data_IF_896374131426
#
_entry.id   IF_896374131426
#
_cell.length_a   1.000
_cell.length_b   1.000
_cell.length_c   1.000
_cell.angle_alpha   90.00
_cell.angle_beta   90.00
_cell.angle_gamma   90.00
#
_symmetry.space_group_name_H-M   'P 1'
#
loop_
_entity.id
_entity.type
_entity.pdbx_description
1 polymer ?
#
# COMPACT_ATOMS: atom_id res chain seq x y z
N UNK A 1 3.11 -8.52 16.93
CA UNK A 1 2.38 -9.10 15.39
C UNK A 1 1.56 -8.31 15.24
N UNK A 2 1.03 -7.57 13.95
CA UNK A 2 0.03 -6.67 13.91
C UNK A 2 -1.13 -7.33 13.16
N UNK A 3 -1.98 -7.60 13.48
CA UNK A 3 -3.03 -8.74 12.97
C UNK A 3 -3.79 -7.35 12.07
N UNK A 4 -5.30 -8.41 11.20
CA UNK A 4 -6.30 -7.52 10.75
C UNK A 4 -6.89 -6.57 11.94
N UNK A 5 -6.86 -7.15 13.15
CA UNK A 5 -7.88 -6.87 14.22
C UNK A 5 -6.89 -5.75 14.51
N UNK A 6 -5.82 -5.22 14.65
CA UNK A 6 -5.01 -4.34 14.92
C UNK A 6 -5.70 -2.90 13.96
N UNK A 7 -6.20 -2.49 12.67
CA UNK A 7 -7.02 -2.13 12.06
C UNK A 7 -8.75 -2.04 12.47
N UNK A 8 -8.85 -2.78 13.38
CA UNK A 8 -10.37 -2.79 13.59
C UNK A 8 -10.46 -0.99 14.47
N UNK A 9 -11.35 -0.33 13.71
CA UNK A 9 -11.48 1.06 14.16
C UNK A 9 -10.57 2.11 13.66
N UNK A 10 -9.26 1.91 12.61
CA UNK A 10 -9.17 2.69 11.60
C UNK A 10 -9.51 2.38 10.24
N UNK A 11 -9.64 1.15 10.09
CA UNK A 11 -10.57 0.84 8.90
C UNK A 11 -11.85 0.60 9.08
N UNK A 12 -12.83 1.58 9.44
CA UNK A 12 -14.44 1.19 9.75
C UNK A 12 -15.08 1.72 8.31
N UNK A 13 -16.43 1.42 9.17
CA UNK A 13 -17.51 1.06 7.70
C UNK A 13 -17.72 2.75 6.80
N UNK A 14 -17.73 3.74 8.01
CA UNK A 14 -17.80 4.97 7.73
C UNK A 14 -15.87 5.36 6.76
N UNK A 15 -14.93 5.34 7.21
CA UNK A 15 -13.85 5.21 6.49
C UNK A 15 -13.80 4.41 5.07
N UNK A 16 -14.50 3.08 5.06
CA UNK A 16 -14.63 2.54 4.04
C UNK A 16 -15.44 3.22 2.92
N UNK A 17 -16.85 3.68 3.22
CA UNK A 17 -17.97 4.23 2.56
C UNK A 17 -17.21 5.69 1.92
N UNK A 18 -16.21 6.65 2.70
CA UNK A 18 -16.03 7.59 2.41
C UNK A 18 -14.68 7.34 1.21
N UNK A 19 -13.91 6.07 1.31
CA UNK A 19 -12.83 5.48 -0.06
C UNK A 19 -13.44 5.57 -1.27
N UNK A 20 -14.94 4.70 -1.45
CA UNK A 20 -16.24 4.17 -2.21
C UNK A 20 -16.75 5.14 -2.84
N UNK A 21 -16.89 6.35 -2.02
CA UNK A 21 -17.14 7.62 -2.68
C UNK A 21 -16.17 8.29 -3.50
N UNK A 22 -15.04 8.16 -3.01
CA UNK A 22 -13.81 8.91 -3.59
C UNK A 22 -13.42 10.18 -3.01
N UNK A 23 -14.11 10.45 -2.22
CA UNK A 23 -13.87 11.69 -1.32
C UNK A 23 -12.95 11.38 -0.20
N UNK A 24 -12.03 10.01 -0.16
CA UNK A 24 -10.74 9.94 0.30
C UNK A 24 -9.96 9.28 -0.87
N UNK A 25 -8.50 9.70 -0.87
CA UNK A 25 -7.76 8.81 -1.20
C UNK A 25 -7.10 7.80 -0.04
N UNK A 26 -7.08 6.22 -0.93
CA UNK A 26 -6.28 4.98 -0.38
C UNK A 26 -5.32 5.54 0.02
N UNK A 27 -4.15 5.32 0.75
CA UNK A 27 -3.25 5.10 0.93
C UNK A 27 -2.32 4.12 2.13
N UNK A 28 -1.57 4.54 3.14
CA UNK A 28 -0.54 3.38 3.53
C UNK A 28 -1.57 2.72 3.89
N UNK A 29 -2.94 2.80 4.96
CA UNK A 29 -3.55 2.07 5.41
C UNK A 29 -4.16 0.54 4.44
N UNK A 30 -4.36 1.12 3.34
CA UNK A 30 -4.83 0.24 2.33
C UNK A 30 -3.70 -0.58 1.84
N UNK A 31 -2.62 0.10 1.84
CA UNK A 31 -1.26 -0.82 1.58
C UNK A 31 -1.29 -2.10 2.73
N UNK A 32 -0.98 -1.56 3.96
CA UNK A 32 -0.66 -1.87 4.90
C UNK A 32 -1.46 -3.73 5.04
N UNK A 33 -3.23 -3.37 5.07
CA UNK A 33 -3.97 -3.89 4.94
C UNK A 33 -3.94 -5.37 3.90
N UNK A 34 -3.99 -4.75 2.54
CA UNK A 34 -3.53 -5.20 1.55
C UNK A 34 -2.69 -6.60 1.93
N UNK A 35 -1.53 -5.74 2.53
CA UNK A 35 0.07 -6.77 2.80
C UNK A 35 -0.37 -8.08 3.57
N UNK A 36 -1.58 -7.80 4.64
CA UNK A 36 -2.20 -8.73 5.53
C UNK A 36 -3.11 -9.72 5.18
N UNK A 37 -3.53 -9.26 4.63
CA UNK A 37 -4.94 -9.97 3.64
C UNK A 37 -4.26 -10.92 2.88
N UNK A 38 -3.31 -10.30 2.17
CA UNK A 38 -2.75 -11.38 1.02
C UNK A 38 -1.59 -12.06 1.18
N UNK A 39 -0.70 -11.64 2.60
CA UNK A 39 0.01 -12.50 2.82
C UNK A 39 1.31 -11.78 1.68
N UNK A 40 1.52 -11.27 1.96
CA UNK A 40 2.28 -10.29 0.48
C UNK A 40 3.30 -9.07 1.23
N UNK A 41 4.52 -9.26 0.49
CA UNK A 41 5.44 -8.53 1.22
C UNK A 41 4.67 -7.31 0.14
N UNK A 42 4.85 -6.11 0.76
CA UNK A 42 4.80 -5.11 0.02
C UNK A 42 5.54 -3.63 0.02
N UNK A 43 6.59 -3.77 -1.32
CA UNK A 43 7.45 -2.40 -1.57
C UNK A 43 6.92 -1.10 -1.87
N UNK A 44 7.14 -0.11 -1.27
CA UNK A 44 6.96 0.90 -1.69
C UNK A 44 8.18 1.57 -2.24
N UNK A 45 8.63 2.34 -3.01
CA UNK A 45 9.72 3.38 -3.48
C UNK A 45 8.88 4.88 -3.75
N UNK A 46 9.36 5.40 -3.02
CA UNK A 46 8.96 6.88 -3.06
C UNK A 46 9.80 7.90 -3.85
N UNK A 47 9.15 8.31 -5.17
CA UNK A 47 9.83 9.28 -5.99
C UNK A 47 9.34 10.50 -6.34
N UNK A 48 10.54 11.40 -6.21
CA UNK A 48 10.13 13.08 -6.09
C UNK A 48 10.02 13.64 -7.69
N UNK A 49 9.30 14.76 -7.74
CA UNK A 49 8.81 14.98 -9.57
C UNK A 49 9.55 14.91 -10.22
N UNK A 50 10.93 14.85 -9.91
CA UNK A 50 11.86 14.34 -11.53
C UNK A 50 12.48 12.57 -11.37
N UNK A 51 11.21 12.19 -10.77
CA UNK A 51 11.48 10.52 -10.37
C UNK A 51 12.62 9.97 -9.90
N UNK A 52 13.33 10.60 -8.93
CA UNK A 52 14.38 10.47 -7.76
C UNK A 52 13.80 9.46 -6.60
N UNK A 53 14.43 8.79 -6.49
CA UNK A 53 14.46 7.93 -5.02
C UNK A 53 14.34 8.85 -3.65
N UNK A 54 13.46 9.25 -3.17
CA UNK A 54 13.45 9.90 -2.15
C UNK A 54 13.38 8.77 -0.94
N UNK A 55 12.66 7.86 -0.75
CA UNK A 55 12.64 6.71 0.31
C UNK A 55 12.22 5.98 -0.33
N UNK A 56 12.67 4.59 0.41
CA UNK A 56 11.73 3.02 0.56
C UNK A 56 11.69 2.63 1.47
N UNK A 57 10.53 2.21 1.89
CA UNK A 57 10.26 1.02 2.53
C UNK A 57 8.83 0.04 2.24
N UNK A 58 9.19 -1.16 3.41
CA UNK A 58 8.30 -2.64 2.97
C UNK A 58 7.53 -2.91 4.07
N UNK A 59 6.20 -2.95 3.43
CA UNK A 59 5.26 -4.13 4.25
C UNK A 59 5.78 -5.51 4.51
N UNK A 60 6.33 -5.57 5.82
CA UNK A 60 6.64 -7.06 5.84
C UNK A 60 5.58 -7.53 6.21
N UNK A 61 5.46 -8.94 5.71
CA UNK A 61 5.13 -10.10 6.59
C UNK A 61 5.71 -11.17 6.69
N UNK A 62 5.39 -11.94 8.03
CA UNK A 62 5.79 -13.81 7.57
C UNK A 62 5.64 -14.81 6.79
N UNK A 63 6.39 -15.42 6.32
CA UNK A 63 6.41 -16.37 5.35
C UNK A 63 5.50 -16.05 3.85
N UNK A 64 5.83 -14.42 3.63
CA UNK A 64 5.08 -14.53 2.16
C UNK A 64 5.26 -14.74 0.71
N UNK A 65 3.83 -15.32 0.68
CA UNK A 65 3.41 -15.65 -0.93
C UNK A 65 3.98 -14.99 -1.91
N UNK A 66 4.36 -13.78 -2.09
CA UNK A 66 4.48 -12.94 -2.61
C UNK A 66 5.25 -11.46 -2.69
N UNK A 67 6.08 -10.77 -3.46
CA UNK A 67 6.35 -9.67 -2.74
C UNK A 67 5.76 -8.91 -4.23
N UNK A 68 5.62 -7.23 -3.48
CA UNK A 68 4.56 -6.61 -4.85
C UNK A 68 5.99 -4.83 -5.11
N UNK A 69 5.86 -4.32 -5.64
CA UNK A 69 6.84 -3.44 -5.89
C UNK A 69 5.32 -2.21 -6.65
N UNK A 70 5.58 -1.08 -5.57
CA UNK A 70 4.56 -0.09 -6.21
C UNK A 70 5.87 1.73 -5.88
N UNK A 71 6.06 2.32 -6.46
CA UNK A 71 6.41 3.47 -7.59
C UNK A 71 4.79 4.25 -6.47
N UNK A 72 5.22 5.32 -5.50
CA UNK A 72 4.75 6.74 -5.50
C UNK A 72 5.21 7.85 -5.52
N UNK A 73 4.46 8.67 -6.13
CA UNK A 73 4.68 9.57 -6.61
C UNK A 73 3.54 11.05 -5.96
N UNK A 74 3.84 11.80 -5.05
CA UNK A 74 2.40 12.40 -4.16
C UNK A 74 1.36 11.20 -3.67
N UNK A 75 -0.25 11.67 -4.50
CA UNK A 75 -0.99 10.70 -4.30
C UNK A 75 -1.02 9.59 -5.49
N UNK A 76 -0.39 9.58 -5.69
CA UNK A 76 -0.18 8.59 -7.18
C UNK A 76 0.80 7.46 -6.71
N UNK A 77 0.07 6.52 -7.21
CA UNK A 77 0.80 5.08 -7.07
C UNK A 77 0.45 4.49 -8.34
N UNK A 78 2.13 3.63 -8.70
CA UNK A 78 1.94 2.73 -10.06
C UNK A 78 2.52 0.94 -9.77
N UNK A 79 2.09 0.56 -10.58
CA UNK A 79 2.56 -1.00 -9.76
C UNK A 79 3.36 -1.88 -10.87
N UNK A 80 4.58 -2.44 -10.40
CA UNK A 80 5.30 -3.35 -11.24
C UNK A 80 4.57 -4.31 -11.66
N UNK A 81 4.50 -4.67 -13.08
CA UNK A 81 4.30 -5.54 -13.49
C UNK A 81 4.96 -6.41 -14.89
N UNK A 82 5.93 -7.68 -14.26
CA UNK A 82 6.20 -8.39 -15.17
C UNK A 82 8.14 -7.32 -15.63
N UNK A 83 7.65 -6.34 -15.10
CA UNK A 83 9.38 -5.52 -14.77
C UNK A 83 8.93 -4.45 -15.47
N UNK A 84 7.57 -3.39 -15.49
CA UNK A 84 7.02 -2.55 -16.34
C UNK A 84 6.10 -1.45 -15.17
N UNK A 85 6.45 -0.45 -15.45
CA UNK A 85 5.55 0.19 -14.08
C UNK A 85 4.14 0.48 -15.13
N UNK A 86 3.47 0.34 -14.70
CA UNK A 86 1.54 0.13 -14.82
C UNK A 86 0.84 1.41 -14.29
#
# INVERSE_FOLDING_TARGET
MKNLEDLSGLIDDLYLDEIQQGNTDPGELEIYAASKLHSWNVVVTVVDKDCKVVSKFTYEVENPVKTVHLARSGSYFAVEVDGYIV
#
